data_IF_229241636669
#
_entry.id   IF_229241636669
#
_cell.length_a   1.000
_cell.length_b   1.000
_cell.length_c   1.000
_cell.angle_alpha   90.00
_cell.angle_beta   90.00
_cell.angle_gamma   90.00
#
_symmetry.space_group_name_H-M   'P 1'
#
loop_
_entity.id
_entity.type
_entity.pdbx_description
1 polymer ?
#
# COMPACT_ATOMS: atom_id res chain seq x y z
N UNK A 1 43.28 -52.27 -10.16
CA UNK A 1 42.41 -52.60 -11.28
C UNK A 1 41.06 -51.39 -10.65
N UNK A 2 40.81 -50.77 -10.32
CA UNK A 2 39.86 -49.74 -9.51
C UNK A 2 39.70 -48.39 -10.75
N UNK A 3 40.14 -48.06 -11.39
CA UNK A 3 40.29 -46.77 -12.14
C UNK A 3 39.26 -46.47 -13.09
N UNK A 4 38.99 -48.18 -13.62
CA UNK A 4 37.72 -47.78 -14.76
C UNK A 4 36.59 -47.18 -14.64
N UNK A 5 36.00 -47.99 -13.45
CA UNK A 5 34.85 -47.97 -12.75
C UNK A 5 34.47 -46.95 -11.93
N UNK A 6 35.17 -46.24 -11.85
CA UNK A 6 35.38 -44.52 -11.41
C UNK A 6 35.04 -43.32 -12.47
N UNK A 7 35.72 -44.31 -13.30
CA UNK A 7 35.53 -43.24 -14.73
C UNK A 7 34.12 -43.16 -15.14
N UNK A 8 33.68 -44.04 -15.21
CA UNK A 8 32.27 -44.68 -16.35
C UNK A 8 31.28 -44.08 -15.28
N UNK A 9 31.07 -44.02 -14.07
CA UNK A 9 30.08 -43.74 -12.98
C UNK A 9 29.80 -41.70 -12.78
N UNK A 10 31.43 -41.21 -13.13
CA UNK A 10 31.48 -39.87 -13.50
C UNK A 10 30.76 -39.36 -14.51
N UNK A 11 31.39 -39.95 -15.59
CA UNK A 11 30.85 -39.20 -17.07
C UNK A 11 29.48 -39.16 -17.46
N UNK A 12 28.50 -40.06 -16.78
CA UNK A 12 27.54 -40.19 -16.73
C UNK A 12 26.31 -39.32 -15.97
N UNK A 13 27.48 -38.51 -15.36
CA UNK A 13 26.54 -37.76 -14.59
C UNK A 13 26.58 -36.04 -15.10
N UNK A 14 27.96 -36.13 -16.27
CA UNK A 14 28.14 -34.95 -16.76
C UNK A 14 27.42 -34.96 -18.22
N UNK A 15 27.05 -35.94 -18.71
CA UNK A 15 26.08 -36.32 -20.31
C UNK A 15 24.93 -35.87 -20.02
N UNK A 16 24.45 -36.49 -18.61
CA UNK A 16 22.48 -36.48 -18.52
C UNK A 16 21.93 -34.91 -18.50
N UNK A 17 23.04 -33.98 -18.12
CA UNK A 17 22.60 -32.12 -17.51
C UNK A 17 22.75 -31.45 -18.69
N UNK A 18 23.51 -31.63 -19.92
CA UNK A 18 24.14 -30.55 -20.55
C UNK A 18 23.40 -30.57 -21.95
N UNK A 19 22.50 -31.41 -22.39
CA UNK A 19 21.17 -31.54 -23.08
C UNK A 19 20.07 -31.71 -22.93
N UNK A 20 20.00 -31.34 -21.99
CA UNK A 20 18.36 -31.65 -21.68
C UNK A 20 17.27 -30.44 -21.20
N UNK A 21 17.75 -29.04 -21.46
CA UNK A 21 16.47 -27.89 -21.26
C UNK A 21 16.07 -27.48 -22.08
N UNK A 22 15.99 -27.29 -23.55
CA UNK A 22 14.99 -26.71 -24.19
C UNK A 22 13.59 -28.09 -24.22
N UNK A 23 13.85 -29.04 -24.33
CA UNK A 23 12.44 -29.91 -24.94
C UNK A 23 11.96 -30.00 -23.52
N UNK A 24 12.52 -29.93 -22.57
CA UNK A 24 12.11 -30.41 -20.86
C UNK A 24 11.28 -29.23 -20.27
N UNK A 25 11.81 -27.77 -20.46
CA UNK A 25 11.17 -26.18 -20.54
C UNK A 25 9.64 -26.51 -21.02
N UNK A 26 10.03 -26.49 -22.97
CA UNK A 26 9.24 -26.43 -23.39
C UNK A 26 7.72 -27.89 -23.41
N UNK A 27 7.63 -29.33 -22.83
CA UNK A 27 7.29 -29.95 -22.23
C UNK A 27 6.47 -29.66 -20.96
N UNK A 28 7.67 -29.11 -20.39
CA UNK A 28 6.72 -28.61 -18.42
C UNK A 28 5.84 -27.24 -19.11
N UNK A 29 6.26 -26.41 -19.64
CA UNK A 29 5.47 -25.16 -20.00
C UNK A 29 4.31 -25.47 -20.57
N UNK A 30 4.27 -26.62 -21.54
CA UNK A 30 3.18 -26.89 -22.32
C UNK A 30 1.82 -27.52 -21.10
N UNK A 31 2.88 -28.56 -20.29
CA UNK A 31 1.15 -29.12 -19.52
C UNK A 31 1.44 -28.03 -18.50
N UNK A 32 2.14 -26.99 -17.75
CA UNK A 32 1.49 -26.31 -17.65
C UNK A 32 0.26 -24.98 -17.72
N UNK A 33 0.45 -25.01 -19.04
CA UNK A 33 -0.41 -24.23 -19.65
C UNK A 33 -1.93 -24.93 -20.00
N UNK A 34 -1.41 -26.04 -20.70
CA UNK A 34 -2.84 -26.63 -21.28
C UNK A 34 -3.39 -27.54 -19.38
N UNK A 35 -2.89 -26.89 -18.54
CA UNK A 35 -4.17 -27.22 -16.80
C UNK A 35 -4.52 -26.18 -16.62
N UNK A 36 -4.39 -24.87 -16.86
CA UNK A 36 -4.64 -23.76 -16.93
C UNK A 36 -6.24 -23.56 -17.41
N UNK A 37 -7.32 -23.75 -16.70
CA UNK A 37 -8.91 -23.59 -16.66
C UNK A 37 -8.79 -22.46 -18.12
N UNK A 38 -9.56 -22.74 -18.93
CA UNK A 38 -10.32 -21.50 -19.48
C UNK A 38 -10.47 -20.45 -18.69
N UNK A 39 -10.25 -19.45 -18.63
CA UNK A 39 -10.96 -18.47 -17.38
C UNK A 39 -12.53 -18.52 -17.84
N UNK A 40 -13.30 -18.82 -17.17
CA UNK A 40 -15.10 -19.01 -17.12
C UNK A 40 -15.31 -17.52 -17.15
N UNK A 41 -16.36 -16.88 -17.81
CA UNK A 41 -16.91 -15.84 -17.87
C UNK A 41 -16.80 -15.87 -16.95
N UNK A 42 -16.97 -15.93 -15.64
CA UNK A 42 -17.03 -15.17 -14.23
C UNK A 42 -16.13 -15.19 -13.83
N UNK A 43 -14.81 -15.60 -13.97
CA UNK A 43 -13.48 -15.18 -13.33
C UNK A 43 -12.80 -13.91 -14.42
N UNK A 44 -13.31 -13.72 -15.61
CA UNK A 44 -13.43 -12.76 -16.41
C UNK A 44 -13.85 -11.56 -16.01
N UNK A 45 -15.25 -11.22 -15.78
CA UNK A 45 -15.94 -10.81 -14.87
C UNK A 45 -15.61 -10.26 -13.96
N UNK A 46 -15.53 -11.08 -13.15
CA UNK A 46 -14.57 -10.60 -11.58
C UNK A 46 -13.68 -10.13 -11.80
N UNK A 47 -12.26 -9.99 -12.84
CA UNK A 47 -11.08 -9.70 -12.88
C UNK A 47 -11.61 -7.75 -13.48
N UNK A 48 -12.48 -8.12 -14.68
CA UNK A 48 -12.84 -6.96 -15.19
C UNK A 48 -13.60 -5.74 -13.60
N UNK A 49 -14.22 -5.69 -13.13
CA UNK A 49 -15.27 -5.26 -11.72
C UNK A 49 -14.07 -4.99 -10.77
N UNK A 50 -13.13 -5.99 -10.33
CA UNK A 50 -11.66 -5.80 -9.49
C UNK A 50 -10.78 -4.09 -10.16
N UNK A 51 -10.58 -4.58 -11.44
CA UNK A 51 -9.63 -3.62 -12.08
C UNK A 51 -10.85 -1.96 -12.16
N UNK A 52 -11.95 -2.08 -12.44
CA UNK A 52 -13.01 -0.74 -12.56
C UNK A 52 -12.81 -0.68 -10.81
N UNK A 53 -13.23 -1.64 -9.64
CA UNK A 53 -12.70 -1.24 -8.46
C UNK A 53 -11.62 -0.30 -7.72
N UNK A 54 -10.32 -0.64 -8.34
CA UNK A 54 -8.61 -0.19 -8.29
C UNK A 54 -8.66 1.28 -9.21
N UNK A 55 -9.36 0.96 -10.29
CA UNK A 55 -9.67 2.21 -10.95
C UNK A 55 -9.85 3.58 -10.12
N UNK A 56 -11.20 3.33 -9.69
CA UNK A 56 -11.96 4.36 -8.68
C UNK A 56 -11.13 4.40 -7.24
N UNK A 57 -10.60 3.88 -7.14
CA UNK A 57 -9.89 3.74 -5.45
C UNK A 57 -8.68 4.58 -5.87
N UNK A 58 -7.92 4.62 -6.83
CA UNK A 58 -6.79 5.46 -7.70
C UNK A 58 -7.22 6.65 -7.94
N UNK A 59 -8.38 7.07 -8.24
CA UNK A 59 -8.79 8.26 -8.49
C UNK A 59 -9.40 8.95 -7.07
N UNK A 60 -10.09 8.54 -6.21
CA UNK A 60 -10.27 8.75 -4.71
C UNK A 60 -9.17 9.48 -4.49
N UNK A 61 -8.29 8.41 -4.25
CA UNK A 61 -6.79 9.11 -3.72
C UNK A 61 -5.83 10.00 -4.40
N UNK A 62 -6.15 10.38 -5.48
CA UNK A 62 -5.54 11.50 -6.04
C UNK A 62 -6.84 13.11 -5.96
N UNK A 63 -7.74 12.39 -5.70
CA UNK A 63 -8.49 13.65 -5.29
C UNK A 63 -8.39 14.02 -3.97
N UNK A 64 -8.19 13.23 -3.01
CA UNK A 64 -7.89 13.17 -1.58
C UNK A 64 -6.64 14.18 -1.09
N UNK A 65 -4.94 13.50 -2.21
CA UNK A 65 -4.46 14.11 -2.18
C UNK A 65 -4.25 15.60 -2.68
N UNK A 66 -4.96 15.90 -3.41
CA UNK A 66 -5.02 17.05 -4.09
C UNK A 66 -5.56 18.11 -3.31
N UNK A 67 -7.25 17.64 -2.21
CA UNK A 67 -7.53 18.32 -1.51
C UNK A 67 -6.75 18.61 -0.12
N UNK A 68 -5.88 17.50 0.50
CA UNK A 68 -5.21 17.85 1.40
C UNK A 68 -4.24 18.72 1.41
N UNK A 69 -3.70 19.07 -0.38
CA UNK A 69 -2.44 20.24 -0.32
C UNK A 69 -3.21 21.27 -0.40
N UNK A 70 -4.46 21.57 -1.00
CA UNK A 70 -5.29 22.88 -1.14
C UNK A 70 -5.16 23.31 0.76
N UNK A 71 -5.95 21.98 1.64
CA UNK A 71 -5.76 22.29 3.00
C UNK A 71 -4.84 22.90 3.37
N UNK A 72 -3.42 22.10 3.19
CA UNK A 72 -2.36 22.73 3.75
C UNK A 72 -2.03 23.44 3.66
N UNK A 73 -2.30 24.48 2.44
CA UNK A 73 -1.93 25.78 1.94
C UNK A 73 -3.01 27.03 2.56
N UNK A 74 -4.38 26.39 2.60
CA UNK A 74 -5.09 27.27 3.40
C UNK A 74 -4.85 27.57 4.72
N UNK A 75 -4.14 26.29 5.59
CA UNK A 75 -4.20 26.49 6.67
C UNK A 75 -2.68 27.57 7.12
N UNK A 76 -1.88 27.17 6.29
CA UNK A 76 -0.74 28.58 5.87
C UNK A 76 -1.17 30.12 5.71
N UNK A 77 -2.42 30.18 4.58
CA UNK A 77 -2.71 31.17 4.62
C UNK A 77 -3.36 31.73 5.84
N UNK A 78 -4.16 31.04 6.25
CA UNK A 78 -5.47 30.88 7.59
C UNK A 78 -4.53 31.68 8.49
N UNK A 79 -3.17 30.40 8.85
CA UNK A 79 -2.50 31.04 9.53
C UNK A 79 -1.87 32.39 9.59
N UNK A 80 -1.52 32.56 8.50
CA UNK A 80 -1.31 34.22 7.81
C UNK A 80 -1.64 35.41 8.55
N UNK A 81 -3.41 34.91 8.41
CA UNK A 81 -4.39 36.15 9.06
C UNK A 81 -4.62 36.48 10.46
N UNK A 82 -4.18 35.36 11.47
CA UNK A 82 -3.81 35.68 12.76
C UNK A 82 -2.86 35.25 13.15
N UNK A 83 -2.24 36.06 13.56
CA UNK A 83 -0.53 35.87 13.98
C UNK A 83 -0.50 34.85 15.09
N UNK A 84 0.66 34.11 15.85
CA UNK A 84 0.57 33.21 16.74
C UNK A 84 0.19 33.87 18.23
N UNK A 85 1.14 35.53 17.93
CA UNK A 85 -0.15 36.18 19.60
C UNK A 85 -1.41 36.15 19.43
N UNK A 86 -1.97 36.39 18.29
CA UNK A 86 -3.48 36.66 18.59
C UNK A 86 -3.59 35.36 19.02
N UNK A 87 -3.48 34.01 18.60
CA UNK A 87 -3.74 33.01 19.47
C UNK A 87 -3.49 32.74 20.64
N UNK A 88 -2.43 33.07 21.32
CA UNK A 88 -2.12 33.03 22.60
C UNK A 88 -3.00 34.01 22.97
N UNK A 89 -3.05 35.45 22.73
CA UNK A 89 -4.02 36.14 23.23
C UNK A 89 -5.48 35.47 23.53
N UNK A 90 -6.17 34.81 22.13
CA UNK A 90 -7.23 34.29 22.58
C UNK A 90 -7.62 32.78 23.84
N UNK A 91 -6.18 32.21 24.09
CA UNK A 91 -5.80 31.04 25.04
C UNK A 91 -6.30 31.74 26.14
N UNK A 92 -5.54 32.91 26.43
CA UNK A 92 -5.32 33.51 27.54
C UNK A 92 -6.73 34.38 27.73
N UNK A 93 -7.43 34.65 27.23
CA UNK A 93 -8.49 35.35 27.41
C UNK A 93 -9.79 34.04 28.00
N UNK A 94 -10.12 32.92 27.39
CA UNK A 94 -10.54 32.04 27.39
C UNK A 94 -10.56 31.31 28.53
N UNK A 95 -8.70 31.16 29.26
CA UNK A 95 -8.52 30.65 30.26
C UNK A 95 -9.31 32.02 31.27
N UNK A 96 -9.15 33.19 31.28
CA UNK A 96 -9.81 34.08 32.05
C UNK A 96 -11.41 33.88 32.51
N UNK A 97 -11.93 33.88 31.49
CA UNK A 97 -13.42 33.66 31.48
C UNK A 97 -13.75 32.21 32.07
N UNK A 98 -12.96 30.80 31.89
CA UNK A 98 -13.17 29.75 33.39
C UNK A 98 -12.88 30.03 34.29
N UNK A 99 -11.82 30.37 34.41
CA UNK A 99 -11.95 31.17 36.24
C UNK A 99 -12.59 31.82 36.74
N UNK A 100 -13.45 32.55 36.17
CA UNK A 100 -13.93 33.72 36.46
C UNK A 100 -15.15 32.57 36.67
N UNK A 101 -15.62 32.09 35.49
CA UNK A 101 -16.56 31.07 36.16
C UNK A 101 -16.62 29.97 36.79
N UNK A 102 -15.70 29.53 37.21
CA UNK A 102 -15.01 28.58 38.78
C UNK A 102 -15.74 29.54 39.20
N UNK A 103 -14.78 30.33 39.75
CA UNK A 103 -15.28 31.70 40.71
C UNK A 103 -16.63 31.66 41.56
N UNK A 104 -17.57 31.87 39.89
CA UNK A 104 -18.66 32.25 40.42
C UNK A 104 -19.83 31.35 40.97
N UNK A 105 -18.88 29.90 40.22
CA UNK A 105 -19.72 28.93 40.73
C UNK A 105 -19.25 28.16 42.41
N UNK A 106 -18.30 28.26 42.83
CA UNK A 106 -17.79 28.50 44.32
C UNK A 106 -18.31 29.30 44.95
N UNK A 107 -18.81 31.03 44.72
CA UNK A 107 -19.46 31.64 45.30
C UNK A 107 -20.80 31.27 45.57
N UNK A 108 -21.64 30.85 44.31
CA UNK A 108 -23.07 30.41 44.48
C UNK A 108 -23.09 28.94 45.52
N UNK A 109 -22.09 28.37 45.86
CA UNK A 109 -22.15 27.04 46.73
C UNK A 109 -22.10 27.42 48.33
N UNK A 110 -21.97 28.79 48.16
CA UNK A 110 -21.14 29.42 49.51
C UNK A 110 -22.42 30.28 50.12
#
# INVERSE_FOLDING_TARGET
MSNAWNQTRRMKRFTVGLMTTPEYYGWQSKRVNDNIPEPSEESVQSMEECLKGKNKADEDLDSLKTDYKKLRLSMRTARLGKTSEQWLQEIHEEKSKTDRWERKFQEAQT
#
